data_IF_519171831578
#
_entry.id   IF_519171831578
#
_cell.length_a   1.000
_cell.length_b   1.000
_cell.length_c   1.000
_cell.angle_alpha   90.00
_cell.angle_beta   90.00
_cell.angle_gamma   90.00
#
_symmetry.space_group_name_H-M   'P 1'
#
loop_
_entity.id
_entity.type
_entity.pdbx_description
1 polymer ?
#
# COMPACT_ATOMS: atom_id res chain seq x y z
N UNK A 1 -20.70 24.59 21.78
CA UNK A 1 -20.38 23.20 21.15
C UNK A 1 -20.43 22.15 22.28
N UNK A 2 -21.44 21.58 22.52
CA UNK A 2 -20.88 20.68 23.41
C UNK A 2 -20.01 19.41 23.25
N UNK A 3 -19.26 19.44 24.14
CA UNK A 3 -18.19 18.51 24.34
C UNK A 3 -19.28 17.06 25.18
N UNK A 4 -18.77 15.68 23.62
CA UNK A 4 -19.62 14.60 24.58
C UNK A 4 -18.93 14.47 26.05
N UNK A 5 -20.06 13.65 27.24
CA UNK A 5 -19.50 13.81 28.41
C UNK A 5 -19.12 12.18 28.31
N UNK A 6 -17.97 11.76 29.47
CA UNK A 6 -18.01 10.14 29.96
C UNK A 6 -18.97 9.69 29.87
N UNK A 7 -20.02 10.20 30.57
CA UNK A 7 -21.56 9.26 30.46
C UNK A 7 -21.99 9.13 29.12
N UNK A 8 -21.63 10.07 27.89
CA UNK A 8 -22.49 9.89 26.44
C UNK A 8 -21.75 8.20 26.49
N UNK A 9 -20.21 8.44 26.50
CA UNK A 9 -19.63 7.39 26.17
C UNK A 9 -19.93 5.94 26.75
N UNK A 10 -20.05 6.09 28.50
CA UNK A 10 -20.04 4.52 28.61
C UNK A 10 -21.65 4.08 28.67
N UNK A 11 -22.53 5.11 28.66
CA UNK A 11 -24.12 4.29 27.70
C UNK A 11 -23.97 3.50 26.56
N UNK A 12 -23.41 4.19 25.85
CA UNK A 12 -23.01 3.50 23.99
C UNK A 12 -22.26 2.30 24.05
N UNK A 13 -21.39 2.12 24.63
CA UNK A 13 -20.66 1.05 25.15
C UNK A 13 -21.66 -0.29 25.85
N UNK A 14 -22.64 0.34 26.53
CA UNK A 14 -23.42 -0.75 27.12
C UNK A 14 -24.26 -1.36 26.41
N UNK A 15 -24.97 -0.37 25.42
CA UNK A 15 -26.29 -0.74 24.54
C UNK A 15 -25.18 -1.52 23.13
N UNK A 16 -23.94 -1.59 22.36
CA UNK A 16 -23.52 -2.00 21.52
C UNK A 16 -23.13 -3.13 21.87
N UNK A 17 -22.77 -3.45 23.19
CA UNK A 17 -22.27 -5.13 23.99
C UNK A 17 -23.52 -5.94 23.64
N UNK A 18 -25.05 -5.51 23.49
CA UNK A 18 -26.19 -6.03 23.53
C UNK A 18 -26.65 -6.72 22.54
N UNK A 19 -25.85 -5.98 20.95
CA UNK A 19 -25.99 -6.32 19.61
C UNK A 19 -25.20 -7.14 18.80
N UNK A 20 -23.93 -7.55 19.68
CA UNK A 20 -23.08 -8.36 18.74
C UNK A 20 -23.50 -9.76 18.86
N UNK A 21 -24.78 -10.47 18.49
CA UNK A 21 -25.16 -11.34 18.60
C UNK A 21 -25.82 -11.94 17.27
N UNK A 22 -26.18 -11.08 16.72
CA UNK A 22 -26.93 -11.61 14.76
C UNK A 22 -26.10 -11.63 13.69
N UNK A 23 -26.66 -12.31 12.81
CA UNK A 23 -25.98 -12.85 11.65
C UNK A 23 -25.59 -12.00 10.35
N UNK A 24 -24.17 -12.14 9.60
CA UNK A 24 -23.99 -11.45 8.63
C UNK A 24 -25.24 -11.37 7.27
N UNK A 25 -24.75 -9.94 7.30
CA UNK A 25 -25.23 -9.06 6.14
C UNK A 25 -24.60 -8.77 4.63
N UNK A 26 -25.16 -8.86 3.57
CA UNK A 26 -24.68 -8.65 2.26
C UNK A 26 -23.85 -7.22 2.45
N UNK A 27 -22.93 -7.61 1.19
CA UNK A 27 -22.12 -5.96 1.28
C UNK A 27 -22.53 -4.76 0.94
N UNK A 28 -24.03 -4.55 0.24
CA UNK A 28 -24.94 -3.43 -0.21
C UNK A 28 -25.15 -2.93 1.68
N UNK A 29 -24.69 -3.45 2.78
CA UNK A 29 -25.80 -3.35 3.97
C UNK A 29 -24.15 -3.54 5.16
N UNK A 30 -22.75 -3.16 4.78
CA UNK A 30 -22.00 -2.86 5.58
C UNK A 30 -22.12 -0.97 6.34
N UNK A 31 -22.76 -1.29 7.57
CA UNK A 31 -22.72 0.01 8.41
C UNK A 31 -21.24 0.19 8.48
N UNK A 32 -21.27 1.72 8.77
CA UNK A 32 -19.97 2.67 8.57
C UNK A 32 -19.35 1.78 9.84
N UNK A 33 -17.91 2.10 10.44
CA UNK A 33 -17.11 2.51 9.29
C UNK A 33 -16.34 0.95 7.98
N UNK A 34 -16.38 2.06 7.11
CA UNK A 34 -15.72 1.57 5.95
C UNK A 34 -13.69 1.04 6.19
N UNK A 35 -13.27 0.00 6.32
CA UNK A 35 -11.92 0.06 6.46
C UNK A 35 -11.31 -0.98 5.53
N UNK A 36 -10.36 -1.35 4.61
CA UNK A 36 -9.94 -2.30 3.92
C UNK A 36 -8.48 -2.42 4.75
N UNK A 37 -8.13 -3.27 4.48
CA UNK A 37 -6.90 -4.31 5.59
C UNK A 37 -5.64 -4.99 4.76
N UNK A 38 -4.63 -4.35 4.07
CA UNK A 38 -4.16 -5.30 3.05
C UNK A 38 -2.41 -5.61 4.65
N UNK A 39 -2.39 -7.16 5.17
CA UNK A 39 -1.85 -7.49 5.75
C UNK A 39 -0.87 -8.21 5.04
N UNK A 40 0.52 -7.51 4.63
CA UNK A 40 1.39 -8.27 3.78
C UNK A 40 2.47 -8.81 4.97
N UNK A 41 3.63 -9.38 4.11
CA UNK A 41 5.06 -10.28 4.62
C UNK A 41 5.50 -9.05 5.70
N UNK A 42 5.81 -7.98 5.21
CA UNK A 42 6.55 -6.86 6.13
C UNK A 42 6.10 -5.95 6.63
N UNK A 43 4.91 -5.29 5.89
CA UNK A 43 3.74 -3.78 6.13
C UNK A 43 2.75 -4.27 6.12
N UNK A 44 1.95 -4.05 7.08
CA UNK A 44 0.63 -3.87 7.16
C UNK A 44 -0.46 -2.80 6.57
N UNK A 45 -0.91 -2.42 5.61
CA UNK A 45 -2.04 -1.24 5.42
C UNK A 45 -3.36 -1.25 5.39
N UNK A 46 -3.65 0.13 6.06
CA UNK A 46 -4.84 0.17 6.82
C UNK A 46 -5.53 1.47 5.48
N UNK A 47 -6.93 1.00 5.32
CA UNK A 47 -7.22 1.82 4.23
C UNK A 47 -8.57 2.38 4.96
N UNK A 48 -8.71 3.84 5.48
CA UNK A 48 -10.00 4.15 5.90
C UNK A 48 -10.47 5.29 5.22
N UNK A 49 -12.35 5.05 4.76
CA UNK A 49 -12.95 6.15 4.61
C UNK A 49 -13.50 7.25 5.08
N UNK A 50 -13.09 8.20 5.17
CA UNK A 50 -13.75 9.06 6.40
C UNK A 50 -15.19 10.07 5.50
N UNK A 51 -15.51 9.64 5.47
CA UNK A 51 -17.21 10.45 5.45
C UNK A 51 -16.95 11.86 5.54
N UNK A 52 -17.43 12.63 4.64
CA UNK A 52 -17.40 14.20 4.70
C UNK A 52 -19.09 15.14 4.57
N UNK A 53 -19.33 14.15 3.99
CA UNK A 53 -20.59 14.69 3.47
C UNK A 53 -21.88 15.08 5.16
N UNK A 54 -23.07 15.23 4.61
CA UNK A 54 -24.07 16.10 5.82
C UNK A 54 -24.03 14.48 6.60
N UNK A 55 -24.14 15.37 7.83
CA UNK A 55 -24.47 14.40 9.35
C UNK A 55 -25.54 13.53 9.06
N UNK A 56 -26.56 14.11 8.66
CA UNK A 56 -27.81 13.34 8.81
C UNK A 56 -27.92 12.41 7.43
N UNK A 57 -26.63 11.93 7.08
CA UNK A 57 -26.86 10.96 6.31
C UNK A 57 -26.24 9.34 7.07
N UNK A 58 -26.04 9.83 8.12
CA UNK A 58 -25.41 9.04 9.13
C UNK A 58 -27.08 8.21 9.95
N UNK A 59 -26.71 6.47 9.62
CA UNK A 59 -28.44 6.10 9.48
C UNK A 59 -28.97 6.07 11.31
N UNK A 60 -27.91 6.08 11.97
CA UNK A 60 -27.75 6.34 13.48
C UNK A 60 -27.29 6.75 14.55
N UNK A 61 -27.38 7.64 15.93
CA UNK A 61 -26.39 8.33 16.27
C UNK A 61 -25.05 7.02 16.88
N UNK A 62 -25.52 6.50 16.81
CA UNK A 62 -24.32 4.81 16.76
C UNK A 62 -23.09 5.22 16.10
N UNK A 63 -23.45 5.18 14.77
CA UNK A 63 -22.87 5.35 13.87
C UNK A 63 -21.69 7.25 14.08
N UNK A 64 -22.49 7.74 14.16
CA UNK A 64 -22.54 9.32 14.16
C UNK A 64 -21.41 9.59 15.59
N UNK A 65 -21.76 8.35 16.54
CA UNK A 65 -20.10 8.47 17.50
C UNK A 65 -19.21 7.33 17.28
N UNK A 66 -19.24 6.77 16.36
CA UNK A 66 -18.38 5.59 16.13
C UNK A 66 -17.08 6.55 15.28
N UNK A 67 -17.77 7.22 14.31
CA UNK A 67 -17.14 8.18 13.37
C UNK A 67 -16.27 9.42 13.97
N UNK A 68 -16.89 10.26 14.75
CA UNK A 68 -16.35 10.83 15.67
C UNK A 68 -15.12 10.50 16.61
N UNK A 69 -15.62 9.18 16.90
CA UNK A 69 -14.26 8.29 18.02
C UNK A 69 -12.81 8.03 17.02
N UNK A 70 -13.50 7.10 15.47
CA UNK A 70 -12.50 7.09 14.48
C UNK A 70 -11.61 8.40 14.26
N UNK A 71 -12.42 9.36 13.71
CA UNK A 71 -11.90 10.40 13.63
C UNK A 71 -11.03 10.93 14.13
N UNK A 72 -10.97 11.38 15.59
CA UNK A 72 -10.23 11.54 16.92
C UNK A 72 -8.87 10.83 17.15
N UNK A 73 -9.59 9.69 16.67
CA UNK A 73 -7.93 8.85 16.79
C UNK A 73 -7.17 8.55 15.60
N UNK A 74 -7.71 8.44 14.54
CA UNK A 74 -6.93 8.50 13.12
C UNK A 74 -6.12 9.37 12.93
N UNK A 75 -7.02 10.74 12.98
CA UNK A 75 -6.02 12.56 12.64
C UNK A 75 -5.38 13.07 13.54
N UNK A 76 -5.41 12.64 15.29
CA UNK A 76 -4.67 13.41 16.35
C UNK A 76 -3.65 12.62 16.11
N UNK A 77 -2.97 12.10 15.23
CA UNK A 77 -1.53 10.86 15.25
C UNK A 77 -1.07 10.14 16.45
N UNK A 78 -2.39 10.17 17.27
CA UNK A 78 -1.54 8.96 18.47
C UNK A 78 -2.55 7.41 18.35
N UNK A 79 -2.76 7.03 17.00
CA UNK A 79 -3.72 6.45 16.89
C UNK A 79 -2.87 4.72 16.85
N UNK A 80 -1.27 4.57 16.11
CA UNK A 80 -1.07 3.68 15.77
C UNK A 80 0.15 3.20 16.87
N UNK A 81 0.35 3.91 17.84
CA UNK A 81 1.02 3.35 18.92
C UNK A 81 2.69 4.02 18.30
N UNK A 82 3.89 3.49 18.57
CA UNK A 82 5.46 4.09 18.21
C UNK A 82 5.70 4.01 16.61
N UNK A 83 5.02 2.78 15.95
CA UNK A 83 5.63 2.33 14.74
C UNK A 83 4.22 2.40 13.68
N UNK A 84 3.11 2.93 13.81
CA UNK A 84 2.37 3.31 12.82
C UNK A 84 2.04 4.81 12.12
N UNK A 85 1.95 4.78 10.96
CA UNK A 85 2.32 5.84 10.14
C UNK A 85 0.89 6.30 9.37
N UNK A 86 0.64 7.45 9.28
CA UNK A 86 -0.34 8.07 8.70
C UNK A 86 0.46 8.56 7.72
N UNK A 87 -0.08 8.17 6.27
CA UNK A 87 0.80 8.94 4.98
C UNK A 87 -0.60 9.93 4.60
N UNK A 88 -0.29 11.36 5.29
CA UNK A 88 -0.89 12.31 4.98
C UNK A 88 -0.95 12.52 3.76
N UNK A 89 0.30 13.01 3.18
CA UNK A 89 0.38 13.11 1.97
C UNK A 89 0.20 12.39 1.05
N UNK A 90 -0.82 11.17 0.80
CA UNK A 90 -1.88 10.24 0.03
C UNK A 90 -3.02 10.73 -0.23
N UNK A 91 -3.81 11.20 0.93
CA UNK A 91 -4.94 11.68 1.57
C UNK A 91 -5.45 11.95 -0.14
N UNK A 92 -6.64 11.53 -0.31
CA UNK A 92 -7.63 11.40 -1.63
C UNK A 92 -9.05 12.38 -1.05
N UNK A 93 -8.99 13.62 -1.02
CA UNK A 93 -10.10 13.99 -1.03
C UNK A 93 -11.51 13.79 -1.90
N UNK A 94 -12.69 14.59 -1.42
CA UNK A 94 -14.10 14.53 -2.17
C UNK A 94 -13.85 13.26 -3.07
N UNK A 95 -13.72 12.13 -2.64
CA UNK A 95 -13.97 10.39 -3.42
C UNK A 95 -15.24 10.15 -2.66
N UNK A 96 -16.20 9.43 -3.96
CA UNK A 96 -17.58 8.93 -3.86
C UNK A 96 -17.14 7.88 -3.93
N UNK A 97 -17.78 6.88 -2.93
CA UNK A 97 -17.76 5.60 -2.47
C UNK A 97 -19.35 5.41 -2.43
N UNK A 98 -19.93 4.33 -2.82
CA UNK A 98 -21.65 4.18 -1.86
C UNK A 98 -22.46 5.21 -1.95
N UNK A 99 -22.15 6.49 -2.53
CA UNK A 99 -23.19 7.06 -2.88
C UNK A 99 -23.16 8.36 -1.83
N UNK A 100 -21.46 8.23 -0.81
CA UNK A 100 -21.08 9.24 0.54
C UNK A 100 -20.01 9.79 -0.21
N UNK A 101 -19.57 10.78 -0.14
CA UNK A 101 -18.40 11.58 -0.40
C UNK A 101 -17.61 12.02 0.80
N UNK A 102 -16.12 11.22 0.39
CA UNK A 102 -15.46 11.59 1.83
C UNK A 102 -13.93 11.64 1.49
N UNK A 103 -13.46 11.01 2.21
CA UNK A 103 -11.71 11.38 2.23
C UNK A 103 -11.06 10.06 2.76
N UNK A 104 -10.07 8.94 1.53
CA UNK A 104 -9.73 7.58 2.15
C UNK A 104 -8.27 8.68 2.34
N UNK A 105 -8.16 7.65 3.58
CA UNK A 105 -6.66 7.73 4.58
C UNK A 105 -5.66 6.79 4.22
N UNK A 106 -4.69 6.42 4.28
CA UNK A 106 -3.62 5.46 4.19
C UNK A 106 -2.89 5.58 5.24
N UNK A 107 -2.63 4.65 5.76
CA UNK A 107 -2.07 3.81 7.57
C UNK A 107 -1.29 3.16 6.80
N UNK A 108 -0.10 2.70 7.44
CA UNK A 108 0.67 1.34 7.42
C UNK A 108 1.43 1.52 8.76
N UNK A 109 1.91 -0.12 9.52
CA UNK A 109 2.35 -0.41 10.17
C UNK A 109 3.03 -1.68 9.83
N UNK A 110 4.47 -1.91 10.24
CA UNK A 110 5.20 -3.23 10.50
C UNK A 110 4.02 -4.34 10.82
N UNK A 111 4.17 -5.43 10.04
CA UNK A 111 3.21 -6.72 9.76
C UNK A 111 3.91 -7.41 11.52
N UNK A 112 4.80 -7.10 11.67
CA UNK A 112 5.11 -7.98 13.61
C UNK A 112 4.81 -7.21 14.15
N UNK A 113 3.94 -5.74 13.99
CA UNK A 113 3.22 -5.25 15.14
C UNK A 113 1.80 -5.15 15.24
N UNK A 114 0.97 -6.50 14.09
CA UNK A 114 -0.50 -7.21 14.35
C UNK A 114 -0.92 -7.17 15.67
N UNK A 115 0.29 -8.29 16.60
CA UNK A 115 -0.82 -8.16 17.72
C UNK A 115 -0.54 -7.44 18.91
N UNK A 116 0.37 -6.11 18.85
CA UNK A 116 0.25 -4.54 19.53
C UNK A 116 -0.87 -4.11 19.13
N UNK A 117 -1.13 -3.96 17.34
CA UNK A 117 -2.37 -3.33 17.07
C UNK A 117 -3.75 -4.05 17.63
N UNK A 118 -3.61 -5.49 17.21
CA UNK A 118 -5.02 -6.00 17.90
C UNK A 118 -5.52 -5.75 19.22
N UNK A 119 -4.52 -5.69 20.16
CA UNK A 119 -4.87 -5.66 21.82
C UNK A 119 -4.96 -3.67 21.77
N UNK A 120 -4.52 -2.97 21.11
CA UNK A 120 -5.33 -1.52 20.85
C UNK A 120 -6.37 -1.68 20.39
N UNK A 121 -6.91 -2.22 19.09
CA UNK A 121 -8.19 -2.24 18.68
C UNK A 121 -9.02 -2.58 20.12
N UNK A 122 -8.64 -3.85 20.37
CA UNK A 122 -9.62 -3.68 21.37
C UNK A 122 -9.63 -3.28 23.24
N UNK A 123 -8.54 -2.68 23.27
CA UNK A 123 -8.61 -1.67 24.49
C UNK A 123 -9.17 -0.39 23.70
N UNK A 124 -9.32 -0.08 22.63
CA UNK A 124 -10.16 1.29 22.69
C UNK A 124 -11.77 0.68 22.34
N UNK A 125 -11.85 -0.72 22.23
CA UNK A 125 -13.52 -0.45 22.21
C UNK A 125 -13.62 -0.58 20.91
N UNK A 126 -12.93 -0.45 19.38
CA UNK A 126 -13.60 -0.71 18.21
C UNK A 126 -13.88 -1.58 17.47
N UNK A 127 -13.99 -2.72 18.47
CA UNK A 127 -14.58 -4.02 17.43
C UNK A 127 -16.05 -3.86 17.79
N UNK A 128 -16.85 -2.91 18.61
CA UNK A 128 -17.85 -2.52 18.46
C UNK A 128 -18.84 -2.04 17.78
N UNK A 129 -17.75 -1.25 16.83
CA UNK A 129 -17.79 -0.59 15.34
C UNK A 129 -18.03 -1.08 14.04
N UNK A 130 -17.58 -3.01 14.24
CA UNK A 130 -17.59 -3.12 13.20
C UNK A 130 -17.44 -4.81 13.38
N UNK A 131 -18.36 -6.09 13.44
CA UNK A 131 -18.05 -7.15 13.66
C UNK A 131 -17.27 -7.66 12.54
N UNK A 132 -17.19 -7.40 10.90
CA UNK A 132 -16.66 -7.62 10.02
C UNK A 132 -15.51 -7.09 9.33
N UNK A 133 -13.94 -7.13 8.94
CA UNK A 133 -13.33 -5.89 8.22
C UNK A 133 -12.62 -7.19 6.94
N UNK A 134 -13.05 -6.31 6.09
CA UNK A 134 -12.30 -6.38 4.33
C UNK A 134 -10.32 -6.55 4.95
N UNK A 135 -10.30 -8.29 4.66
CA UNK A 135 -8.92 -8.20 4.61
C UNK A 135 -7.91 -9.30 3.63
N UNK A 136 -6.82 -8.64 3.05
CA UNK A 136 -5.93 -9.23 2.20
C UNK A 136 -5.09 -9.68 2.51
N UNK A 137 -4.03 -9.90 1.54
CA UNK A 137 -2.78 -10.48 1.79
C UNK A 137 -2.59 -11.93 2.84
N UNK A 138 -1.20 -12.54 2.73
CA UNK A 138 -1.22 -13.91 3.10
C UNK A 138 -1.38 -13.63 4.88
N UNK A 139 -1.36 -12.29 5.10
CA UNK A 139 -1.16 -11.77 6.80
C UNK A 139 -3.12 -12.42 7.54
N UNK A 140 -4.33 -11.56 6.69
CA UNK A 140 -6.03 -12.34 6.55
C UNK A 140 -6.22 -13.58 7.27
N UNK A 141 -5.09 -14.44 6.43
CA UNK A 141 -5.14 -16.04 6.88
C UNK A 141 -4.81 -16.06 8.05
N UNK A 142 -3.22 -15.53 8.43
CA UNK A 142 -2.37 -16.03 9.59
C UNK A 142 -2.92 -15.34 10.75
N UNK A 143 -3.56 -14.23 11.02
CA UNK A 143 -4.17 -13.18 11.96
C UNK A 143 -6.00 -13.41 12.06
N UNK A 144 -6.32 -14.43 11.09
CA UNK A 144 -8.07 -14.21 11.46
C UNK A 144 -8.37 -14.84 12.92
N UNK A 145 -7.58 -16.27 13.22
CA UNK A 145 -8.07 -16.51 14.92
C UNK A 145 -7.65 -15.59 15.98
N UNK A 146 -6.84 -14.76 15.61
CA UNK A 146 -6.17 -14.23 16.94
C UNK A 146 -7.16 -12.52 16.55
N UNK A 147 -7.31 -12.12 15.65
CA UNK A 147 -8.70 -11.41 15.79
C UNK A 147 -10.20 -11.87 15.92
N UNK A 148 -10.05 -13.11 16.03
CA UNK A 148 -11.56 -13.82 15.97
C UNK A 148 -11.80 -13.96 17.69
N UNK A 149 -10.65 -14.60 17.65
CA UNK A 149 -10.62 -14.47 19.75
C UNK A 149 -10.58 -13.20 20.27
N UNK A 150 -9.31 -12.46 20.63
CA UNK A 150 -9.25 -11.13 20.83
C UNK A 150 -10.34 -10.14 20.72
N UNK A 151 -11.04 -10.33 19.63
CA UNK A 151 -11.78 -8.69 19.11
C UNK A 151 -12.89 -9.38 18.80
N UNK A 152 -13.30 -10.28 18.61
CA UNK A 152 -14.83 -11.14 18.22
C UNK A 152 -15.35 -10.92 16.65
N UNK A 153 -14.20 -10.13 15.72
CA UNK A 153 -14.01 -9.69 14.07
C UNK A 153 -13.69 -10.77 13.82
N UNK A 154 -14.27 -11.02 12.40
CA UNK A 154 -14.45 -12.38 11.47
C UNK A 154 -13.49 -10.85 10.34
N UNK A 155 -12.46 -11.76 9.74
CA UNK A 155 -11.66 -10.97 8.55
C UNK A 155 -12.17 -11.79 7.49
N UNK A 156 -12.86 -11.00 6.75
CA UNK A 156 -13.49 -11.43 5.53
C UNK A 156 -12.14 -11.03 4.48
N UNK A 157 -11.97 -12.52 3.95
CA UNK A 157 -10.94 -12.81 3.59
C UNK A 157 -11.06 -12.14 1.64
N UNK A 158 -9.81 -11.30 1.09
CA UNK A 158 -10.45 -11.35 -0.38
C UNK A 158 -9.27 -11.81 -0.87
N UNK A 159 -8.58 -11.97 -2.01
CA UNK A 159 -7.60 -12.07 -2.90
C UNK A 159 -7.19 -10.80 -3.29
N UNK A 160 -5.54 -11.14 -2.82
CA UNK A 160 -4.55 -10.42 -2.65
C UNK A 160 -4.47 -9.53 -4.11
N UNK A 161 -4.37 -10.11 -5.54
CA UNK A 161 -4.05 -9.90 -6.40
C UNK A 161 -5.23 -9.21 -7.09
N UNK A 162 -6.09 -9.89 -6.88
CA UNK A 162 -7.27 -9.40 -7.32
C UNK A 162 -7.35 -7.97 -6.75
N UNK A 163 -7.64 -7.74 -5.33
CA UNK A 163 -7.73 -6.55 -4.21
C UNK A 163 -6.55 -5.73 -4.58
N UNK A 164 -5.54 -5.89 -5.45
CA UNK A 164 -4.03 -4.93 -6.00
C UNK A 164 -5.07 -4.19 -7.34
N UNK A 165 -5.44 -5.24 -8.06
CA UNK A 165 -6.03 -4.70 -9.50
C UNK A 165 -6.89 -3.66 -9.40
N UNK A 166 -8.10 -4.57 -8.65
CA UNK A 166 -9.05 -3.44 -7.87
C UNK A 166 -8.76 -1.97 -7.22
N UNK A 167 -7.61 -1.77 -6.68
CA UNK A 167 -7.29 -0.68 -6.34
C UNK A 167 -6.71 0.05 -6.89
N UNK A 168 -5.45 -0.51 -7.93
CA UNK A 168 -4.97 0.17 -8.77
C UNK A 168 -5.84 1.18 -9.99
N UNK A 169 -6.87 0.34 -10.43
CA UNK A 169 -7.99 1.07 -11.08
C UNK A 169 -8.93 2.19 -10.36
N UNK A 170 -8.82 1.60 -9.61
CA UNK A 170 -10.23 2.89 -8.39
C UNK A 170 -9.45 3.63 -8.30
N UNK A 171 -8.09 3.53 -7.59
CA UNK A 171 -7.01 5.14 -7.43
C UNK A 171 -6.97 5.62 -8.85
N UNK A 172 -6.59 5.12 -9.71
CA UNK A 172 -6.45 5.90 -11.30
C UNK A 172 -7.59 6.58 -11.69
N UNK A 173 -8.63 5.92 -11.46
CA UNK A 173 -10.16 6.93 -11.69
C UNK A 173 -10.44 7.94 -10.76
N UNK A 174 -10.30 8.02 -9.64
CA UNK A 174 -10.62 8.82 -9.08
C UNK A 174 -9.19 10.14 -8.80
N UNK A 175 -8.14 9.99 -9.27
CA UNK A 175 -6.86 10.80 -9.30
C UNK A 175 -5.61 10.88 -10.63
N UNK A 176 -5.87 11.56 -11.22
CA UNK A 176 -5.52 12.34 -12.45
C UNK A 176 -4.14 11.94 -12.68
N UNK A 177 -3.81 12.13 -11.08
CA UNK A 177 -1.92 12.29 -10.76
C UNK A 177 -1.62 11.19 -10.76
N UNK A 178 -2.51 10.29 -10.46
CA UNK A 178 -1.97 9.08 -9.51
C UNK A 178 -0.61 8.40 -10.46
N UNK A 179 -0.39 8.51 -12.23
CA UNK A 179 0.33 7.53 -12.66
C UNK A 179 1.22 8.54 -13.00
N UNK A 180 2.64 8.18 -13.11
CA UNK A 180 3.66 8.70 -13.76
C UNK A 180 4.83 8.17 -14.44
N UNK A 181 5.73 8.72 -14.95
CA UNK A 181 6.88 8.53 -15.47
C UNK A 181 8.00 9.22 -15.16
N UNK A 182 9.50 8.53 -15.25
CA UNK A 182 10.08 9.78 -15.26
C UNK A 182 10.79 9.96 -17.11
N UNK A 183 11.10 11.22 -17.22
CA UNK A 183 11.43 11.85 -18.56
C UNK A 183 12.91 11.17 -18.63
N UNK A 184 13.64 11.14 -19.74
CA UNK A 184 15.24 11.03 -19.75
C UNK A 184 15.63 10.58 -18.10
N UNK A 185 15.22 9.38 -17.79
CA UNK A 185 15.93 8.87 -16.34
C UNK A 185 17.04 8.65 -16.12
N UNK A 186 17.99 8.39 -17.04
CA UNK A 186 19.77 8.55 -17.25
C UNK A 186 20.26 9.97 -17.42
N UNK A 187 19.72 10.58 -17.77
CA UNK A 187 20.04 12.42 -17.83
C UNK A 187 20.09 13.31 -16.44
N UNK A 188 20.63 13.77 -15.63
CA UNK A 188 20.67 14.62 -14.67
C UNK A 188 20.10 15.44 -14.34
N UNK A 189 20.67 16.39 -15.66
CA UNK A 189 20.11 17.82 -16.26
C UNK A 189 18.74 17.78 -16.51
N UNK A 190 18.11 16.47 -17.38
CA UNK A 190 16.65 16.48 -17.96
C UNK A 190 15.80 15.45 -17.25
N UNK A 191 16.53 14.89 -16.60
CA UNK A 191 15.36 13.81 -15.56
C UNK A 191 14.20 14.97 -14.95
N UNK A 192 12.87 14.32 -15.36
CA UNK A 192 12.11 14.84 -14.59
C UNK A 192 11.00 13.91 -14.27
N UNK A 193 10.08 14.03 -13.49
CA UNK A 193 9.26 13.33 -13.19
C UNK A 193 7.87 13.79 -14.08
N UNK A 194 7.18 13.17 -14.73
CA UNK A 194 5.64 13.25 -15.75
C UNK A 194 4.76 12.69 -15.34
N UNK A 195 4.11 13.82 -15.00
CA UNK A 195 2.18 12.94 -14.63
C UNK A 195 1.52 12.28 -15.85
N UNK A 196 0.78 10.84 -16.14
CA UNK A 196 0.24 10.02 -16.73
C UNK A 196 -0.95 10.06 -16.49
N UNK A 197 -1.61 9.99 -17.32
CA UNK A 197 -3.47 10.44 -17.08
C UNK A 197 -3.72 9.42 -18.49
N UNK A 198 -3.46 7.98 -17.52
CA UNK A 198 -4.13 6.51 -17.65
C UNK A 198 -5.51 6.25 -17.97
N UNK A 199 -6.47 7.28 -17.40
CA UNK A 199 -7.47 6.69 -17.84
C UNK A 199 -7.98 8.16 -19.16
N UNK A 200 -7.11 8.67 -19.36
CA UNK A 200 -7.33 9.40 -20.70
C UNK A 200 -6.62 9.56 -21.45
N UNK A 201 -6.12 7.87 -22.04
CA UNK A 201 -5.53 7.21 -23.18
C UNK A 201 -4.32 7.93 -23.97
N UNK A 202 -3.65 9.20 -23.30
CA UNK A 202 -2.31 9.60 -23.97
C UNK A 202 -1.12 8.80 -23.63
N UNK A 203 -0.35 8.16 -24.54
CA UNK A 203 0.38 7.22 -24.22
C UNK A 203 1.87 7.82 -24.46
N UNK A 204 2.15 8.87 -24.83
CA UNK A 204 3.42 9.69 -25.01
C UNK A 204 3.84 11.33 -24.54
N UNK A 205 4.67 11.91 -24.30
CA UNK A 205 5.55 13.31 -24.40
C UNK A 205 5.43 13.74 -26.02
N UNK A 206 4.56 12.89 -27.01
CA UNK A 206 5.04 13.41 -28.18
C UNK A 206 3.41 13.35 -28.71
N UNK A 207 2.22 12.86 -27.90
CA UNK A 207 1.22 13.06 -28.17
C UNK A 207 0.70 14.48 -28.32
N UNK A 208 1.42 15.38 -29.29
CA UNK A 208 0.46 16.44 -29.76
C UNK A 208 -0.92 16.68 -30.16
N UNK A 209 -1.62 15.57 -30.58
CA UNK A 209 -2.91 15.43 -31.14
C UNK A 209 -3.86 15.34 -30.21
N UNK A 210 -4.39 16.56 -29.33
CA UNK A 210 -5.06 16.30 -28.20
C UNK A 210 -6.71 16.32 -29.36
N UNK A 211 -6.97 16.07 -30.49
CA UNK A 211 -8.20 16.60 -31.21
C UNK A 211 -8.60 15.08 -31.53
N UNK A 212 -8.04 13.69 -31.46
CA UNK A 212 -9.00 12.87 -31.31
C UNK A 212 -9.42 12.49 -30.08
N UNK A 213 -11.05 12.55 -29.48
CA UNK A 213 -11.25 12.18 -28.19
C UNK A 213 -11.23 10.83 -28.27
N UNK A 214 -10.05 10.11 -27.74
CA UNK A 214 -9.76 9.06 -26.58
C UNK A 214 -10.95 8.87 -25.87
N UNK A 215 -11.69 7.94 -25.97
CA UNK A 215 -12.45 7.30 -24.96
C UNK A 215 -12.50 7.28 -23.60
N UNK A 216 -13.21 7.97 -22.78
CA UNK A 216 -12.65 8.07 -21.41
C UNK A 216 -12.63 6.55 -20.83
N UNK A 217 -11.64 6.49 -20.01
CA UNK A 217 -11.54 4.98 -19.45
C UNK A 217 -10.50 4.05 -19.13
N UNK A 218 -9.76 3.44 -18.23
CA UNK A 218 -8.59 2.76 -18.52
C UNK A 218 -8.00 2.30 -19.51
N UNK A 219 -6.58 2.27 -19.83
CA UNK A 219 -6.19 1.49 -20.77
C UNK A 219 -5.85 0.00 -20.45
N UNK A 220 -6.30 -0.95 -21.40
CA UNK A 220 -5.72 -2.01 -21.30
C UNK A 220 -5.21 -2.55 -22.69
N UNK A 221 -4.03 -3.18 -22.78
CA UNK A 221 -3.29 -4.55 -21.71
C UNK A 221 -2.02 -3.27 -20.84
N UNK A 222 -2.32 -3.86 -19.84
CA UNK A 222 -1.00 -3.70 -19.05
C UNK A 222 -0.07 -4.38 -18.20
N UNK A 223 1.30 -4.44 -17.41
CA UNK A 223 1.59 -5.01 -16.60
C UNK A 223 1.88 -4.45 -15.49
N UNK A 224 1.64 -5.48 -13.88
CA UNK A 224 1.81 -4.73 -13.23
C UNK A 224 2.87 -5.62 -12.41
N UNK A 225 3.91 -4.91 -12.18
CA UNK A 225 4.78 -5.81 -11.02
C UNK A 225 5.12 -4.91 -9.73
N UNK A 226 4.24 -5.52 -9.05
CA UNK A 226 4.33 -5.78 -7.38
C UNK A 226 5.34 -5.82 -6.38
N UNK A 227 6.23 -4.84 -5.79
CA UNK A 227 7.58 -4.94 -5.75
C UNK A 227 7.10 -5.14 -3.84
N UNK A 228 6.71 -5.86 -2.85
CA UNK A 228 6.87 -5.97 -1.45
C UNK A 228 7.97 -6.81 -1.13
N UNK A 229 7.85 -7.95 0.05
CA UNK A 229 8.53 -8.51 0.36
C UNK A 229 9.49 -9.34 -0.35
N UNK A 230 8.72 -10.13 -1.14
CA UNK A 230 9.11 -10.59 -2.64
C UNK A 230 8.48 -10.12 -3.90
N UNK A 231 8.60 -10.17 -5.34
CA UNK A 231 8.08 -9.82 -6.19
C UNK A 231 6.47 -10.40 -7.00
N UNK A 232 5.56 -9.88 -7.22
CA UNK A 232 4.66 -10.46 -8.79
C UNK A 232 4.41 -9.96 -9.71
N UNK A 233 4.48 -10.66 -10.73
CA UNK A 233 4.25 -10.00 -12.26
C UNK A 233 2.78 -10.14 -12.94
N UNK A 234 2.05 -9.09 -12.71
CA UNK A 234 0.61 -9.76 -13.58
C UNK A 234 0.54 -8.68 -14.93
N UNK A 235 0.05 -9.85 -15.62
CA UNK A 235 -0.72 -9.27 -17.12
C UNK A 235 -2.08 -9.48 -17.20
N UNK A 236 -2.59 -7.90 -17.20
CA UNK A 236 -3.78 -7.36 -17.31
C UNK A 236 -4.57 -7.05 -18.48
N UNK A 237 -5.59 -7.92 -18.86
CA UNK A 237 -6.42 -7.59 -20.17
C UNK A 237 -7.69 -7.07 -20.55
N UNK A 238 -8.18 -6.87 -19.13
CA UNK A 238 -9.25 -6.34 -18.54
C UNK A 238 -9.55 -6.16 -17.42
N UNK A 239 -10.57 -5.58 -16.84
CA UNK A 239 -11.36 -5.38 -15.42
C UNK A 239 -11.21 -6.66 -14.60
N UNK A 240 -11.75 -7.76 -15.20
CA UNK A 240 -11.69 -9.12 -14.87
C UNK A 240 -11.18 -10.01 -15.51
N UNK A 241 -9.72 -9.38 -16.30
CA UNK A 241 -9.29 -11.03 -17.21
C UNK A 241 -7.46 -10.28 -16.97
N UNK A 242 -7.37 -10.88 -15.92
CA UNK A 242 -5.80 -10.60 -15.60
C UNK A 242 -5.04 -12.38 -15.10
N UNK A 243 -4.13 -12.34 -15.13
CA UNK A 243 -2.94 -13.15 -14.66
C UNK A 243 -1.94 -13.14 -14.80
N UNK A 244 -1.32 -13.61 -13.06
CA UNK A 244 0.33 -13.43 -12.73
C UNK A 244 1.19 -14.66 -13.78
N UNK A 245 1.69 -13.59 -14.39
CA UNK A 245 2.43 -14.63 -15.21
C UNK A 245 3.82 -14.86 -15.06
N UNK A 246 4.32 -14.08 -13.52
CA UNK A 246 5.91 -14.09 -13.49
C UNK A 246 6.12 -13.68 -12.18
N UNK A 247 7.09 -14.22 -11.13
CA UNK A 247 7.79 -13.39 -9.89
C UNK A 247 8.98 -13.73 -9.66
N UNK A 248 9.10 -13.17 -8.33
CA UNK A 248 10.47 -13.33 -8.00
C UNK A 248 11.07 -13.36 -6.23
N UNK A 249 11.64 -14.17 -5.73
CA UNK A 249 12.05 -14.20 -4.21
C UNK A 249 12.94 -13.27 -4.13
N UNK A 250 13.41 -12.36 -5.24
CA UNK A 250 14.66 -11.59 -4.72
C UNK A 250 13.26 -9.91 -5.00
N UNK A 251 12.92 -9.85 -3.84
CA UNK A 251 12.33 -8.46 -3.79
C UNK A 251 12.92 -7.44 -2.66
N UNK A 252 12.12 -6.28 -2.28
CA UNK A 252 11.99 -5.86 -0.88
C UNK A 252 12.99 -6.22 0.04
N UNK A 253 12.32 -7.34 0.45
CA UNK A 253 12.82 -8.29 1.82
C UNK A 253 14.43 -8.46 1.75
N UNK A 254 14.33 -9.42 0.12
CA UNK A 254 15.85 -9.52 0.41
C UNK A 254 16.39 -8.48 0.47
N UNK A 255 16.25 -7.68 -0.40
CA UNK A 255 17.14 -6.13 -0.66
C UNK A 255 17.68 -5.89 1.32
N UNK A 256 16.46 -5.52 2.01
CA UNK A 256 17.11 -5.21 3.50
C UNK A 256 17.46 -5.87 3.68
N UNK A 257 17.00 -7.34 3.93
CA UNK A 257 17.61 -8.52 4.78
C UNK A 257 19.22 -8.49 4.23
N UNK A 258 19.40 -8.20 3.05
CA UNK A 258 20.82 -7.99 2.90
C UNK A 258 21.46 -6.74 3.41
N UNK A 259 20.90 -5.82 3.65
CA UNK A 259 21.44 -4.35 3.81
C UNK A 259 21.84 -4.74 5.11
N UNK A 260 20.55 -5.26 6.05
CA UNK A 260 20.77 -5.23 7.39
C UNK A 260 21.79 -6.34 7.83
N UNK A 261 22.23 -7.08 7.20
CA UNK A 261 23.67 -8.31 7.46
C UNK A 261 24.69 -7.63 6.71
N UNK A 262 24.76 -6.89 6.06
CA UNK A 262 26.04 -6.47 5.41
C UNK A 262 26.53 -5.20 5.92
N UNK A 263 25.28 -3.99 6.18
CA UNK A 263 25.97 -2.82 6.73
C UNK A 263 25.39 -2.34 7.75
N UNK A 264 24.46 -3.84 8.50
CA UNK A 264 24.29 -3.22 10.04
C UNK A 264 23.39 -2.25 9.79
N UNK A 265 22.04 -1.95 9.08
CA UNK A 265 21.22 -1.09 9.10
C UNK A 265 19.66 -1.51 9.45
N UNK A 266 19.13 -1.07 10.48
CA UNK A 266 18.29 -1.08 11.11
C UNK A 266 16.40 -0.83 10.91
N UNK A 267 16.74 0.44 9.22
CA UNK A 267 15.62 0.58 8.90
C UNK A 267 15.40 0.47 6.78
N UNK A 268 14.81 0.76 6.38
CA UNK A 268 14.43 0.54 5.19
C UNK A 268 14.92 2.22 4.59
N UNK A 269 14.61 2.50 5.33
CA UNK A 269 15.64 4.45 4.95
C UNK A 269 16.79 4.65 4.95
N UNK A 270 17.18 3.77 6.08
CA UNK A 270 18.80 3.88 6.52
C UNK A 270 19.24 3.31 5.34
N UNK A 271 18.91 1.98 4.95
CA UNK A 271 19.61 1.20 3.95
C UNK A 271 19.63 2.00 2.26
N UNK A 272 18.55 2.64 1.96
CA UNK A 272 18.48 3.75 0.91
C UNK A 272 19.79 4.71 1.31
N UNK A 273 19.48 5.21 2.46
CA UNK A 273 20.63 6.19 2.52
C UNK A 273 21.73 5.86 2.48
N UNK A 274 22.21 5.01 3.08
CA UNK A 274 23.70 4.29 2.86
C UNK A 274 23.99 3.67 0.87
N UNK A 275 22.95 3.35 0.84
CA UNK A 275 22.95 3.25 -1.04
C UNK A 275 23.66 4.57 -1.85
N UNK A 276 22.36 5.07 -1.12
CA UNK A 276 22.76 6.83 -2.33
C UNK A 276 24.36 7.17 -1.64
N UNK A 277 25.25 7.02 -1.14
CA UNK A 277 26.43 7.30 -0.59
C UNK A 277 27.23 6.12 -1.15
N UNK A 278 26.70 5.01 -1.82
CA UNK A 278 27.50 3.85 -2.09
C UNK A 278 27.55 3.83 -3.52
N UNK A 279 29.41 3.47 -4.07
CA UNK A 279 29.85 3.06 -5.58
C UNK A 279 29.77 1.65 -5.62
N UNK A 280 28.77 0.85 -6.83
CA UNK A 280 28.72 -0.66 -6.36
C UNK A 280 29.79 -0.84 -7.59
N UNK A 281 30.67 0.14 -8.17
CA UNK A 281 31.68 -0.43 -8.76
C UNK A 281 32.94 -0.89 -8.08
N UNK A 282 33.18 -0.45 -6.78
CA UNK A 282 33.88 -1.33 -5.34
C UNK A 282 33.79 -2.43 -5.27
N UNK A 283 32.49 -3.62 -5.86
CA UNK A 283 31.91 -4.49 -5.78
C UNK A 283 31.46 -5.32 -6.32
N UNK A 284 31.32 -5.29 -7.48
CA UNK A 284 30.67 -5.78 -8.50
C UNK A 284 31.79 -5.55 -9.80
N UNK A 285 32.02 -6.38 -10.47
CA UNK A 285 32.32 -6.61 -11.88
C UNK A 285 31.85 -6.09 -12.95
N UNK A 286 32.25 -4.77 -13.95
CA UNK A 286 31.85 -4.61 -15.11
C UNK A 286 31.98 -5.05 -16.20
N UNK A 287 31.82 -5.24 -17.74
CA UNK A 287 31.86 -5.97 -18.56
C UNK A 287 33.50 -5.39 -19.01
N UNK A 288 33.49 -4.39 -18.71
CA UNK A 288 35.35 -3.44 -18.84
C UNK A 288 36.06 -4.19 -18.30
N UNK A 289 35.74 -4.95 -17.01
CA UNK A 289 36.57 -5.40 -16.01
C UNK A 289 36.85 -6.64 -16.48
N UNK A 290 35.97 -7.40 -17.72
CA UNK A 290 36.51 -8.81 -18.27
C UNK A 290 37.08 -8.69 -19.15
N UNK A 291 36.53 -7.93 -20.26
CA UNK A 291 36.72 -7.62 -21.82
C UNK A 291 37.42 -6.27 -22.68
N UNK A 292 38.02 -5.42 -21.07
CA UNK A 292 39.09 -4.41 -21.41
C UNK A 292 38.19 -3.25 -21.68
N UNK A 293 37.10 -3.60 -22.65
CA UNK A 293 36.26 -2.33 -23.47
C UNK A 293 35.16 -3.11 -23.35
N UNK A 294 33.86 -2.35 -24.03
CA UNK A 294 32.73 -2.85 -24.51
C UNK A 294 32.62 -4.69 -24.50
N UNK A 295 31.28 -5.24 -25.28
CA UNK A 295 31.22 -6.24 -25.81
C UNK A 295 30.15 -5.83 -26.93
N UNK A 296 30.93 -5.39 -28.02
CA UNK A 296 30.04 -4.76 -29.21
C UNK A 296 29.50 -5.98 -29.30
N UNK A 297 29.84 -7.29 -30.03
CA UNK A 297 29.29 -8.30 -30.48
C UNK A 297 27.65 -8.87 -30.48
N UNK A 298 27.47 -8.22 -28.97
CA UNK A 298 26.24 -8.49 -28.13
C UNK A 298 25.38 -7.07 -27.81
N UNK A 299 26.03 -6.10 -27.87
CA UNK A 299 25.36 -4.74 -27.75
C UNK A 299 25.44 -4.50 -26.25
N UNK A 300 26.26 -5.08 -25.10
CA UNK A 300 26.58 -4.94 -24.05
C UNK A 300 27.77 -3.61 -23.75
N UNK A 301 27.14 -1.94 -22.91
CA UNK A 301 27.93 -1.43 -22.65
C UNK A 301 29.26 -1.88 -22.08
N UNK A 302 30.35 -0.78 -21.79
CA UNK A 302 31.57 -1.14 -21.08
C UNK A 302 31.02 -1.32 -19.47
N UNK A 303 29.83 -0.45 -19.10
CA UNK A 303 30.37 0.10 -17.68
C UNK A 303 28.79 -0.90 -17.36
N UNK A 304 28.64 -1.92 -18.02
CA UNK A 304 27.62 -3.12 -17.90
C UNK A 304 28.04 -3.62 -16.44
N UNK A 305 26.84 -4.34 -15.79
CA UNK A 305 27.26 -5.03 -14.83
C UNK A 305 27.44 -6.38 -14.82
N UNK A 306 28.54 -6.62 -15.16
CA UNK A 306 28.60 -8.37 -15.35
C UNK A 306 28.67 -9.28 -14.49
N UNK A 307 28.98 -9.20 -13.24
CA UNK A 307 28.59 -9.90 -12.33
C UNK A 307 28.70 -8.90 -11.36
N UNK A 308 27.50 -9.21 -10.08
CA UNK A 308 27.46 -8.38 -8.75
C UNK A 308 28.28 -9.55 -7.98
N UNK A 309 29.04 -8.68 -6.82
CA UNK A 309 29.16 -8.45 -5.72
C UNK A 309 30.58 -9.84 -5.21
N UNK A 310 30.93 -9.76 -6.89
CA UNK A 310 32.36 -10.71 -6.86
C UNK A 310 33.57 -10.32 -6.54
N UNK A 311 33.83 -9.36 -6.64
CA UNK A 311 34.79 -8.43 -6.11
C UNK A 311 35.43 -8.25 -4.83
N UNK A 312 34.68 -8.74 -3.74
CA UNK A 312 34.27 -9.15 -2.24
C UNK A 312 35.10 -10.66 -2.55
N UNK A 313 34.41 -11.46 -3.09
CA UNK A 313 35.55 -12.86 -3.18
C UNK A 313 37.25 -12.84 -3.62
N UNK A 314 37.20 -12.21 -4.38
CA UNK A 314 38.73 -12.20 -5.21
C UNK A 314 39.51 -11.12 -3.69
N UNK A 315 39.11 -10.21 -3.28
CA UNK A 315 39.44 -9.25 -2.15
C UNK A 315 39.99 -10.26 -0.94
N UNK A 316 39.44 -11.15 -0.67
CA UNK A 316 39.51 -12.36 0.65
C UNK A 316 40.89 -13.66 -0.14
N UNK A 317 41.28 -13.28 -0.91
CA UNK A 317 42.52 -14.20 -1.65
C UNK A 317 43.64 -13.29 -1.81
N UNK A 318 43.71 -12.21 -2.03
CA UNK A 318 44.92 -11.26 -2.12
C UNK A 318 44.53 -10.50 -0.78
N UNK A 319 45.56 -11.38 -0.20
CA UNK A 319 46.27 -10.62 1.60
C UNK A 319 47.75 -11.53 1.11
#
# INVERSE_FOLDING_TARGET
MAGISNDDIQNFLSNLERRASSSVTPFSEFPMPWFGLDIGGTLTKLVYFEPTDDKGNFETEEELLSDRMIQRYLTTNKAYGDSGVRDEHLELQNVTINNRIGTIHFIRFPTNQMPTFITLVKEKEFTLMSSTVCATGGGAIKYAKDAESELNMQLLKSDELESLIKGIELIASVNNEECYYYDYPLDNERCRKVSWKWSKGCCSSECTDHSQATDDGLQYPYIVVNIGSGVSVMAVYGQHDFKRISGSSIGGGFFQGLCCLLCGCDSFEEAVMLASHGNNRNIDKLVKDIYGRAYDNVGLPEDTVAARYVSVHTRMYCV
#
